data_IF_617737256230
#
_entry.id   IF_617737256230
#
_cell.length_a   1.000
_cell.length_b   1.000
_cell.length_c   1.000
_cell.angle_alpha   90.00
_cell.angle_beta   90.00
_cell.angle_gamma   90.00
#
_symmetry.space_group_name_H-M   'P 1'
#
loop_
_entity.id
_entity.type
_entity.pdbx_description
1 polymer ?
#
# COMPACT_ATOMS: atom_id res chain seq x y z
N UNK A 1 46.06 74.98 19.75
CA UNK A 1 46.88 74.77 20.62
C UNK A 1 46.86 73.44 21.21
N UNK A 2 47.10 72.17 20.72
CA UNK A 2 47.79 71.24 22.18
C UNK A 2 46.61 70.73 22.80
N UNK A 3 45.67 69.37 22.47
CA UNK A 3 45.67 68.02 22.02
C UNK A 3 44.64 67.48 22.83
N UNK A 4 43.45 66.96 22.37
CA UNK A 4 42.59 66.06 23.12
C UNK A 4 42.69 64.59 23.16
N UNK A 5 42.61 64.05 23.94
CA UNK A 5 43.04 62.55 24.33
C UNK A 5 41.13 62.40 24.61
N UNK A 6 41.10 61.08 24.02
CA UNK A 6 40.21 60.04 24.70
C UNK A 6 39.23 59.45 23.45
N UNK A 7 39.02 58.08 23.84
CA UNK A 7 38.27 56.82 23.46
C UNK A 7 38.78 55.92 22.17
N UNK A 8 39.21 55.35 22.62
CA UNK A 8 39.06 54.19 21.22
C UNK A 8 38.27 52.83 22.50
N UNK A 9 37.14 52.71 21.89
CA UNK A 9 36.69 51.19 22.25
C UNK A 9 37.16 50.12 22.26
N UNK A 10 37.14 49.05 23.00
CA UNK A 10 38.37 47.70 22.97
C UNK A 10 36.64 46.87 22.48
N UNK A 11 37.32 46.18 21.09
CA UNK A 11 36.25 45.11 20.84
C UNK A 11 36.68 43.88 20.90
N UNK A 12 35.78 43.40 22.34
CA UNK A 12 35.53 41.69 22.22
C UNK A 12 35.26 41.01 21.35
N UNK A 13 36.11 40.17 20.75
CA UNK A 13 36.04 39.04 19.79
C UNK A 13 35.43 38.04 20.42
N UNK A 14 33.70 37.75 20.76
CA UNK A 14 33.79 36.58 20.79
C UNK A 14 33.49 35.49 19.29
N UNK A 15 34.05 34.64 19.43
CA UNK A 15 34.03 33.08 18.84
C UNK A 15 33.72 32.44 19.07
N UNK A 16 31.67 32.30 18.25
CA UNK A 16 31.14 30.68 18.54
C UNK A 16 31.21 29.88 17.84
N UNK A 17 32.16 29.01 18.08
CA UNK A 17 32.51 27.92 17.28
C UNK A 17 31.29 27.46 17.15
N UNK A 18 30.35 27.40 15.40
CA UNK A 18 29.29 26.55 15.25
C UNK A 18 29.71 25.55 14.40
N UNK A 19 30.07 24.35 15.42
CA UNK A 19 30.05 23.25 15.04
C UNK A 19 29.09 22.71 14.16
N UNK A 20 28.99 22.50 13.05
CA UNK A 20 27.99 22.42 11.62
C UNK A 20 28.00 20.86 11.84
N UNK A 21 27.02 20.08 12.38
CA UNK A 21 26.81 18.60 12.70
C UNK A 21 25.53 18.91 11.09
N UNK A 22 26.40 18.03 10.19
CA UNK A 22 25.62 17.70 9.48
C UNK A 22 25.09 16.38 9.50
N UNK A 23 23.45 16.89 10.14
CA UNK A 23 22.60 15.58 10.37
C UNK A 23 22.50 14.99 8.89
N UNK A 24 22.83 13.41 8.59
CA UNK A 24 23.12 12.73 7.50
C UNK A 24 21.69 12.11 7.66
N UNK A 25 20.61 13.03 7.68
CA UNK A 25 19.25 12.05 6.91
C UNK A 25 19.41 10.59 6.19
N UNK A 26 19.43 9.41 6.87
CA UNK A 26 18.75 7.77 6.54
C UNK A 26 17.66 8.63 5.80
N UNK A 27 18.18 8.70 4.27
CA UNK A 27 16.98 8.18 2.89
C UNK A 27 17.20 6.99 3.33
N UNK A 28 16.13 6.13 3.54
CA UNK A 28 16.04 4.53 3.49
C UNK A 28 15.57 4.81 2.31
N UNK A 29 16.47 3.85 1.73
CA UNK A 29 16.45 3.21 0.16
C UNK A 29 14.80 2.69 0.04
N UNK A 30 13.90 3.24 -0.92
CA UNK A 30 12.81 3.22 -1.25
C UNK A 30 13.08 1.99 -2.19
N UNK A 31 12.86 0.97 -1.50
CA UNK A 31 13.09 -0.94 -1.90
C UNK A 31 11.95 -0.59 -2.74
N UNK A 32 12.26 -0.91 -4.21
CA UNK A 32 11.11 -0.92 -5.11
C UNK A 32 9.97 -2.14 -4.52
N UNK A 33 8.69 -1.47 -4.64
CA UNK A 33 7.64 -1.94 -4.01
C UNK A 33 7.75 -3.21 -4.67
N UNK A 34 7.91 -3.51 -6.19
CA UNK A 34 7.49 -4.51 -6.95
C UNK A 34 8.35 -6.09 -6.51
N UNK A 35 9.47 -5.66 -6.11
CA UNK A 35 10.29 -7.09 -5.47
C UNK A 35 9.49 -8.11 -4.55
N UNK A 36 9.10 -7.60 -3.99
CA UNK A 36 8.65 -8.01 -2.90
C UNK A 36 7.35 -9.10 -2.99
N UNK A 37 6.44 -8.75 -4.10
CA UNK A 37 5.30 -9.62 -4.93
C UNK A 37 5.47 -9.80 -6.28
N UNK A 38 5.32 -11.27 -6.27
CA UNK A 38 5.31 -12.19 -7.51
C UNK A 38 3.78 -12.65 -7.60
N UNK A 39 3.40 -12.19 -9.17
CA UNK A 39 2.13 -12.68 -9.48
C UNK A 39 2.09 -14.37 -9.97
N UNK A 40 1.05 -14.65 -9.25
CA UNK A 40 0.75 -15.99 -9.38
C UNK A 40 -0.04 -16.49 -10.28
N UNK A 41 -1.65 -15.44 -10.46
CA UNK A 41 -2.41 -16.24 -11.37
C UNK A 41 -3.29 -14.87 -11.59
N UNK A 42 -3.72 -14.69 -12.84
CA UNK A 42 -4.95 -13.75 -13.28
C UNK A 42 -5.90 -13.79 -13.80
N UNK A 43 -7.01 -13.66 -13.23
CA UNK A 43 -8.32 -14.22 -13.82
C UNK A 43 -8.95 -12.83 -14.83
N UNK A 44 -9.84 -12.96 -15.91
CA UNK A 44 -10.17 -11.84 -16.64
C UNK A 44 -11.75 -12.19 -16.80
N UNK A 45 -12.43 -11.32 -16.30
CA UNK A 45 -14.29 -11.24 -16.76
C UNK A 45 -14.62 -10.50 -17.94
N UNK A 46 -14.99 -11.42 -18.91
CA UNK A 46 -15.17 -10.61 -20.13
C UNK A 46 -16.53 -9.99 -20.49
N UNK A 47 -17.94 -10.57 -19.82
CA UNK A 47 -18.70 -10.84 -19.62
C UNK A 47 -19.43 -10.29 -18.19
N UNK A 48 -20.41 -9.25 -18.27
CA UNK A 48 -21.27 -9.29 -16.85
C UNK A 48 -22.10 -9.95 -16.40
N UNK A 49 -21.95 -11.26 -16.44
CA UNK A 49 -23.75 -12.40 -16.48
C UNK A 49 -23.17 -12.95 -14.47
N UNK A 50 -24.06 -13.30 -14.53
CA UNK A 50 -23.76 -13.85 -13.07
C UNK A 50 -23.40 -15.04 -12.86
N UNK A 51 -23.49 -15.90 -13.74
CA UNK A 51 -22.77 -17.57 -14.02
C UNK A 51 -21.32 -17.27 -14.03
N UNK A 52 -21.11 -16.00 -15.21
CA UNK A 52 -19.18 -15.43 -15.38
C UNK A 52 -18.75 -14.92 -13.87
N UNK A 53 -19.14 -14.17 -13.29
CA UNK A 53 -18.99 -13.54 -11.92
C UNK A 53 -18.89 -14.71 -11.12
N UNK A 54 -19.48 -16.06 -11.21
CA UNK A 54 -19.53 -17.21 -9.67
C UNK A 54 -18.30 -17.58 -10.17
N UNK A 55 -18.23 -18.30 -11.72
CA UNK A 55 -16.87 -18.66 -11.96
C UNK A 55 -15.86 -17.91 -11.46
N UNK A 56 -15.69 -16.84 -12.10
CA UNK A 56 -14.61 -16.12 -11.58
C UNK A 56 -14.15 -15.62 -9.96
N UNK A 57 -14.97 -15.61 -9.28
CA UNK A 57 -14.99 -16.06 -7.64
C UNK A 57 -14.50 -17.29 -7.30
N UNK A 58 -15.58 -18.12 -7.63
CA UNK A 58 -14.66 -19.88 -7.58
C UNK A 58 -13.53 -20.04 -7.55
N UNK A 59 -12.96 -19.55 -8.89
CA UNK A 59 -11.31 -20.00 -9.47
C UNK A 59 -10.64 -19.12 -8.48
N UNK A 60 -11.13 -17.75 -8.18
CA UNK A 60 -9.91 -17.12 -7.52
C UNK A 60 -9.46 -17.68 -5.60
N UNK A 61 -11.03 -18.05 -5.47
CA UNK A 61 -11.13 -18.45 -4.14
C UNK A 61 -10.57 -20.05 -3.83
N UNK A 62 -10.95 -20.58 -5.46
CA UNK A 62 -9.60 -21.91 -5.12
C UNK A 62 -8.53 -21.49 -5.14
N UNK A 63 -7.79 -20.86 -5.60
CA UNK A 63 -6.67 -20.82 -6.21
C UNK A 63 -6.01 -19.71 -4.69
N UNK A 64 -6.83 -19.19 -4.35
CA UNK A 64 -6.46 -17.94 -3.26
C UNK A 64 -5.87 -19.12 -1.96
N UNK A 65 -7.21 -20.24 -1.65
CA UNK A 65 -6.62 -21.26 -0.52
C UNK A 65 -5.65 -22.15 -0.57
N UNK A 66 -5.00 -21.97 -1.63
CA UNK A 66 -3.88 -22.92 -1.86
C UNK A 66 -2.32 -21.99 -1.88
N UNK A 67 -2.46 -20.74 -1.29
CA UNK A 67 -1.54 -19.96 -1.45
C UNK A 67 -1.21 -19.41 -0.34
N UNK A 68 -0.04 -19.28 1.42
CA UNK A 68 0.11 -18.71 1.96
C UNK A 68 0.63 -16.58 1.73
N UNK A 69 -0.23 -16.35 2.40
CA UNK A 69 0.56 -14.68 2.25
C UNK A 69 0.05 -14.04 1.10
N UNK A 70 -1.18 -14.52 0.70
CA UNK A 70 -1.76 -14.06 -1.14
C UNK A 70 -2.58 -13.16 -0.79
N UNK A 71 -2.40 -11.84 -1.84
CA UNK A 71 -3.29 -11.15 -1.91
C UNK A 71 -4.00 -10.80 -3.42
N UNK A 72 -5.03 -10.46 -3.24
CA UNK A 72 -5.78 -10.14 -4.29
C UNK A 72 -5.98 -8.82 -5.17
N UNK A 73 -6.00 -8.67 -6.06
CA UNK A 73 -5.73 -7.25 -6.90
C UNK A 73 -6.64 -7.25 -8.34
N UNK A 74 -7.66 -6.43 -7.66
CA UNK A 74 -8.87 -6.01 -8.45
C UNK A 74 -8.31 -4.72 -9.39
N UNK A 75 -7.77 -5.50 -10.62
CA UNK A 75 -7.52 -4.51 -11.58
C UNK A 75 -7.39 -4.29 -13.04
N UNK A 76 -7.51 -2.83 -13.25
CA UNK A 76 -7.59 -2.62 -14.43
C UNK A 76 -9.13 -2.43 -15.10
N UNK A 77 -9.93 -2.14 -13.91
CA UNK A 77 -10.94 -2.13 -14.36
C UNK A 77 -11.49 -0.42 -14.97
N UNK A 78 -12.47 0.04 -15.62
CA UNK A 78 -12.58 1.31 -16.37
C UNK A 78 -13.50 1.59 -15.11
N UNK A 79 -13.48 3.40 -15.07
CA UNK A 79 -14.70 3.80 -14.69
C UNK A 79 -16.06 3.17 -14.42
N UNK A 80 -16.28 2.99 -15.97
CA UNK A 80 -17.73 2.35 -15.96
C UNK A 80 -18.04 0.86 -14.75
N UNK A 81 -16.96 0.56 -14.47
CA UNK A 81 -16.97 -0.69 -14.01
C UNK A 81 -16.45 -1.01 -12.53
N UNK A 82 -16.72 0.77 -11.90
CA UNK A 82 -16.21 0.65 -10.83
C UNK A 82 -17.14 -0.17 -9.90
N UNK A 83 -18.93 -0.01 -10.00
CA UNK A 83 -19.98 -0.49 -9.22
C UNK A 83 -19.46 -1.95 -9.22
N UNK A 84 -18.71 -3.01 -10.65
CA UNK A 84 -18.71 -4.49 -10.34
C UNK A 84 -17.40 -4.74 -9.30
N UNK A 85 -16.58 -3.81 -9.51
CA UNK A 85 -15.20 -3.99 -8.89
C UNK A 85 -15.73 -4.28 -7.36
N UNK A 86 -16.64 -3.35 -7.13
CA UNK A 86 -16.58 -2.98 -5.81
C UNK A 86 -17.67 -3.96 -5.31
N UNK A 87 -18.71 -4.90 -6.16
CA UNK A 87 -19.58 -6.08 -6.24
C UNK A 87 -18.67 -7.05 -5.26
N UNK A 88 -17.74 -7.27 -6.75
CA UNK A 88 -16.84 -8.35 -6.73
C UNK A 88 -16.16 -8.61 -5.13
N UNK A 89 -15.74 -7.15 -4.93
CA UNK A 89 -15.01 -7.02 -3.63
C UNK A 89 -15.92 -8.10 -2.47
N UNK A 90 -16.84 -7.07 -2.35
CA UNK A 90 -17.90 -7.45 -1.85
C UNK A 90 -18.11 -9.33 -1.46
N UNK A 91 -18.35 -9.81 -2.89
CA UNK A 91 -18.80 -11.32 -2.68
C UNK A 91 -17.23 -12.25 -2.38
N UNK A 92 -16.02 -11.35 -2.28
CA UNK A 92 -14.90 -12.18 -1.65
C UNK A 92 -14.89 -12.06 -0.59
N UNK A 93 -15.39 -10.96 0.08
CA UNK A 93 -14.91 -10.23 2.01
C UNK A 93 -16.42 -11.67 2.19
N UNK A 94 -17.59 -11.79 1.56
CA UNK A 94 -18.38 -12.68 2.12
C UNK A 94 -18.29 -14.22 2.17
N UNK A 95 -16.83 -14.41 0.77
CA UNK A 95 -16.96 -15.82 1.09
C UNK A 95 -15.31 -16.25 2.01
N UNK A 96 -15.13 -14.94 3.22
CA UNK A 96 -14.31 -14.99 4.28
C UNK A 96 -12.82 -14.82 3.67
N UNK A 97 -12.45 -13.88 2.98
CA UNK A 97 -11.54 -13.30 2.62
C UNK A 97 -11.01 -11.73 3.42
N UNK A 98 -9.60 -11.89 4.10
CA UNK A 98 -9.83 -10.33 4.77
C UNK A 98 -10.15 -9.28 3.98
N UNK A 99 -10.85 -8.47 4.31
CA UNK A 99 -10.65 -6.96 3.38
C UNK A 99 -9.41 -6.29 3.20
N UNK A 100 -8.29 -6.55 4.22
CA UNK A 100 -6.99 -6.51 4.11
C UNK A 100 -6.26 -7.16 2.89
N UNK A 101 -6.69 -8.15 2.24
CA UNK A 101 -5.47 -9.07 1.46
C UNK A 101 -6.78 -8.36 -0.27
N UNK A 102 -7.38 -7.42 -0.12
CA UNK A 102 -8.01 -7.49 -1.37
C UNK A 102 -7.67 -5.85 -1.70
N UNK A 103 -6.76 -5.01 -2.95
CA UNK A 103 -6.72 -4.02 -3.08
C UNK A 103 -7.77 -3.85 -4.41
N UNK A 104 -7.19 -2.80 -4.27
CA UNK A 104 -8.41 -2.30 -5.85
C UNK A 104 -7.21 -0.89 -6.39
N UNK A 105 -7.01 -1.75 -7.86
CA UNK A 105 -6.39 -0.14 -8.37
C UNK A 105 -7.01 -0.24 -10.03
N UNK A 106 -7.53 0.95 -10.12
CA UNK A 106 -8.23 1.42 -10.82
C UNK A 106 -7.00 1.65 -12.28
N UNK A 107 -7.57 1.99 -13.96
CA UNK A 107 -6.85 1.51 -14.84
C UNK A 107 -6.25 3.02 -15.01
N UNK A 108 -4.97 3.28 -15.18
CA UNK A 108 -4.10 4.50 -15.56
C UNK A 108 -4.73 4.64 -16.78
N UNK A 109 -5.42 5.86 -16.82
CA UNK A 109 -5.95 6.40 -18.75
C UNK A 109 -4.27 6.72 -18.97
N UNK A 110 -4.12 5.78 -19.75
CA UNK A 110 -2.70 5.49 -20.73
C UNK A 110 -2.10 4.30 -21.52
N UNK A 111 -2.67 3.55 -21.59
CA UNK A 111 -1.98 2.44 -22.48
C UNK A 111 -2.80 1.12 -22.24
N UNK A 112 -3.58 1.11 -23.81
CA UNK A 112 -4.03 -0.24 -23.96
C UNK A 112 -5.03 -0.56 -23.79
N UNK A 113 -6.55 -0.01 -23.80
CA UNK A 113 -8.04 -0.29 -23.92
C UNK A 113 -8.54 -1.25 -24.33
N UNK A 114 -7.98 -1.40 -25.40
CA UNK A 114 -8.76 -2.30 -26.75
C UNK A 114 -8.42 -3.54 -25.85
N UNK A 115 -7.83 -4.36 -25.16
CA UNK A 115 -7.72 -5.50 -24.97
C UNK A 115 -8.21 -6.32 -23.38
N UNK A 116 -8.40 -5.40 -22.91
CA UNK A 116 -8.61 -5.75 -20.82
C UNK A 116 -10.23 -5.86 -21.11
N UNK A 117 -10.54 -7.20 -20.53
CA UNK A 117 -11.84 -7.28 -20.04
C UNK A 117 -12.18 -6.19 -19.20
N UNK A 118 -13.95 -6.76 -19.10
CA UNK A 118 -14.41 -5.77 -17.51
C UNK A 118 -14.12 -5.21 -16.17
N UNK A 119 -13.43 -6.75 -16.37
CA UNK A 119 -12.26 -6.67 -14.58
C UNK A 119 -11.81 -7.69 -14.88
N UNK A 120 -10.26 -7.22 -14.25
CA UNK A 120 -8.96 -8.76 -14.06
C UNK A 120 -9.03 -8.47 -12.21
N UNK A 121 -9.04 -10.38 -11.75
CA UNK A 121 -8.41 -10.33 -10.63
C UNK A 121 -7.21 -10.75 -10.97
N UNK A 122 -5.88 -10.45 -10.00
CA UNK A 122 -4.72 -11.02 -10.04
C UNK A 122 -4.30 -11.53 -8.66
N UNK A 123 -4.25 -12.62 -8.68
CA UNK A 123 -3.29 -13.30 -7.09
C UNK A 123 -2.13 -12.92 -7.03
N UNK A 124 -1.45 -12.27 -6.55
CA UNK A 124 -0.43 -11.72 -6.00
C UNK A 124 0.38 -12.74 -5.11
N UNK A 125 1.37 -12.57 -4.36
CA UNK A 125 1.87 -13.17 -3.21
C UNK A 125 3.39 -13.01 -3.01
N UNK A 126 3.14 -12.73 -1.62
CA UNK A 126 4.40 -11.92 -1.25
C UNK A 126 5.79 -12.71 -1.21
N UNK A 127 6.63 -12.56 -1.11
CA UNK A 127 8.13 -13.53 -1.09
C UNK A 127 8.42 -13.62 0.61
N UNK A 128 8.21 -12.35 1.07
CA UNK A 128 8.15 -11.78 2.46
C UNK A 128 7.39 -11.35 2.71
N UNK A 129 6.72 -11.96 4.00
CA UNK A 129 5.49 -11.85 5.11
C UNK A 129 5.22 -10.21 5.46
N UNK A 130 3.99 -9.75 4.56
CA UNK A 130 3.85 -8.30 4.99
C UNK A 130 3.35 -7.92 6.56
N UNK A 131 4.23 -7.44 7.24
CA UNK A 131 3.74 -7.44 8.64
C UNK A 131 3.16 -6.00 9.36
N UNK A 132 2.70 -4.94 8.11
CA UNK A 132 2.34 -3.86 7.76
C UNK A 132 1.07 -3.63 7.09
N UNK A 133 -0.30 -3.66 7.08
CA UNK A 133 -1.32 -3.23 6.79
C UNK A 133 -1.57 -1.89 6.43
N UNK A 134 -1.87 -1.34 4.82
CA UNK A 134 -2.38 -0.25 4.73
C UNK A 134 -3.49 0.11 4.34
N UNK A 135 -3.72 1.10 4.97
CA UNK A 135 -5.33 1.40 4.83
C UNK A 135 -5.46 2.23 3.32
N UNK A 136 -4.85 2.89 3.08
CA UNK A 136 -5.01 3.71 1.80
C UNK A 136 -4.86 3.29 0.57
N UNK A 137 -3.64 2.12 0.29
CA UNK A 137 -3.77 1.27 -0.64
C UNK A 137 -5.35 -0.05 -0.88
N UNK A 138 -5.73 -0.46 0.03
CA UNK A 138 -6.26 -1.14 0.45
C UNK A 138 -7.96 -0.24 0.31
N UNK A 139 -8.45 1.03 -0.07
CA UNK A 139 -9.37 2.15 -0.24
C UNK A 139 -10.57 1.10 1.60
N UNK A 140 -9.84 0.92 2.59
CA UNK A 140 -10.90 0.28 3.36
C UNK A 140 -11.32 1.50 4.02
N UNK A 141 -12.46 1.62 4.75
CA UNK A 141 -13.13 2.27 5.34
C UNK A 141 -13.78 1.87 6.25
N UNK A 142 -12.96 2.01 7.51
CA UNK A 142 -13.84 1.46 9.14
C UNK A 142 -15.07 0.64 9.12
N UNK A 143 -15.61 -0.30 9.79
CA UNK A 143 -16.96 -0.92 9.92
C UNK A 143 -16.77 -1.42 11.27
N UNK A 144 -17.85 -1.03 12.14
CA UNK A 144 -17.75 -1.72 13.68
C UNK A 144 -17.76 -3.32 13.86
N UNK A 145 -18.27 -4.22 12.94
CA UNK A 145 -18.33 -5.23 12.71
C UNK A 145 -16.69 -6.30 12.27
N UNK A 146 -16.23 -5.21 11.18
CA UNK A 146 -14.64 -5.34 11.33
C UNK A 146 -13.77 -5.88 12.58
N UNK A 147 -13.61 -7.32 12.82
CA UNK A 147 -12.78 -8.03 14.24
C UNK A 147 -11.44 -6.80 14.60
N UNK A 148 -11.01 -6.71 13.81
CA UNK A 148 -9.26 -5.50 13.82
C UNK A 148 -9.20 -5.37 12.68
N UNK A 149 -8.97 -3.60 12.82
CA UNK A 149 -8.54 -3.16 11.92
C UNK A 149 -6.65 -2.74 11.42
N UNK A 150 -6.88 -2.49 10.84
CA UNK A 150 -5.03 -2.14 10.15
C UNK A 150 -4.12 -1.94 11.43
N UNK A 151 -4.63 -1.02 12.23
CA UNK A 151 -3.71 -0.81 13.67
C UNK A 151 -3.80 -1.78 14.22
N UNK A 152 -4.22 -2.61 14.78
CA UNK A 152 -4.49 -3.79 15.23
C UNK A 152 -3.54 -4.79 14.78
N UNK A 153 -3.95 -4.59 13.68
CA UNK A 153 -3.23 -5.91 12.62
C UNK A 153 -1.57 -5.53 12.54
N UNK A 154 -1.52 -4.31 12.62
CA UNK A 154 0.00 -3.80 12.84
C UNK A 154 0.78 -4.05 14.09
N UNK A 155 -0.43 -3.90 15.28
CA UNK A 155 0.49 -3.95 16.60
C UNK A 155 0.79 -5.52 16.61
N UNK A 156 -0.49 -5.98 16.26
CA UNK A 156 -0.26 -7.80 16.58
C UNK A 156 0.96 -8.34 16.20
N UNK A 157 1.10 -7.74 14.17
CA UNK A 157 2.94 -8.05 14.31
C UNK A 157 4.02 -7.67 14.61
N UNK A 158 3.62 -6.22 14.83
CA UNK A 158 5.12 -5.42 15.79
C UNK A 158 5.38 -6.89 17.09
N UNK A 159 4.34 -6.82 17.49
CA UNK A 159 4.26 -8.16 18.97
C UNK A 159 5.04 -8.98 18.15
N UNK A 160 4.92 -9.89 16.99
CA UNK A 160 5.48 -11.21 16.87
C UNK A 160 6.72 -10.61 16.05
N UNK A 161 7.26 -9.29 16.04
CA UNK A 161 9.06 -9.36 15.33
C UNK A 161 9.35 -8.79 16.77
N UNK A 162 9.14 -7.95 17.41
CA UNK A 162 9.38 -7.53 19.03
C UNK A 162 9.77 -8.87 19.92
N UNK A 163 9.70 -10.02 19.42
CA UNK A 163 9.64 -11.38 20.45
C UNK A 163 10.75 -12.04 19.88
N UNK A 164 12.39 -10.97 19.40
CA UNK A 164 13.46 -11.64 19.82
C UNK A 164 13.78 -10.29 20.28
#
# INVERSE_FOLDING_TARGET
>A
MILRRWLVMSSLLFTFGMSIFSAQTLAASEGNPSQLMSRVSEHTLYTNTVIDREILIGEVLQNYRKLSDAVILINGYQPAFRHLAYDIRAQLISANISPSSIYMQPSSTGSNMQNHGLITLSLEQYRVPQYTCNYHRQDYKYRDRDKVGCSVENLRNLSIINKK
#
